data_IF_453391348213
#
_entry.id   IF_453391348213
#
_cell.length_a   1.000
_cell.length_b   1.000
_cell.length_c   1.000
_cell.angle_alpha   90.00
_cell.angle_beta   90.00
_cell.angle_gamma   90.00
#
_symmetry.space_group_name_H-M   'P 1'
#
loop_
_entity.id
_entity.type
_entity.pdbx_description
1 polymer ?
#
# COMPACT_ATOMS: atom_id res chain seq x y z
N UNK A 1 10.32 -43.56 -2.45
CA UNK A 1 9.33 -42.42 -2.55
C UNK A 1 9.85 -41.23 -3.51
N UNK A 2 9.34 -41.12 -4.74
CA UNK A 2 9.98 -39.67 -5.10
C UNK A 2 9.37 -38.86 -4.95
N UNK A 3 9.71 -37.15 -4.17
CA UNK A 3 9.18 -36.46 -4.33
C UNK A 3 8.94 -35.79 -5.25
N UNK A 4 7.71 -35.80 -5.91
CA UNK A 4 7.30 -34.64 -6.60
C UNK A 4 7.75 -33.05 -6.60
N UNK A 5 9.15 -32.85 -6.76
CA UNK A 5 8.63 -31.14 -6.92
C UNK A 5 7.78 -30.60 -7.53
N UNK A 6 6.77 -29.64 -6.65
CA UNK A 6 5.72 -29.06 -6.62
C UNK A 6 6.00 -27.99 -7.18
N UNK A 7 5.76 -27.47 -8.61
CA UNK A 7 6.41 -25.93 -9.54
C UNK A 7 5.42 -24.87 -8.50
N UNK A 8 5.63 -23.98 -8.52
CA UNK A 8 5.00 -22.65 -8.45
C UNK A 8 3.91 -22.42 -9.40
N UNK A 9 2.51 -22.41 -9.01
CA UNK A 9 1.65 -21.96 -9.97
C UNK A 9 1.83 -20.17 -10.46
N UNK A 10 1.47 -19.79 -11.59
CA UNK A 10 1.61 -18.33 -11.69
C UNK A 10 0.87 -17.25 -10.76
N UNK A 11 -0.41 -18.01 -10.00
CA UNK A 11 -1.18 -17.38 -9.47
C UNK A 11 -0.41 -17.44 -7.70
N UNK A 12 0.90 -18.43 -7.47
CA UNK A 12 1.77 -18.01 -6.36
C UNK A 12 2.68 -16.98 -6.38
N UNK A 13 3.13 -17.45 -7.96
CA UNK A 13 4.15 -16.00 -8.88
C UNK A 13 3.49 -14.69 -8.25
N UNK A 14 2.47 -14.30 -8.43
CA UNK A 14 1.72 -13.37 -8.45
C UNK A 14 1.81 -12.73 -6.81
N UNK A 15 1.23 -13.77 -5.96
CA UNK A 15 1.55 -13.12 -4.96
C UNK A 15 2.70 -13.14 -3.84
N UNK A 16 3.77 -13.18 -4.62
CA UNK A 16 4.87 -12.95 -4.46
C UNK A 16 5.49 -11.54 -5.00
N UNK A 17 4.94 -10.84 -6.06
CA UNK A 17 4.95 -9.38 -6.43
C UNK A 17 4.90 -8.62 -5.31
N UNK A 18 3.86 -8.32 -3.97
CA UNK A 18 3.78 -7.61 -3.45
C UNK A 18 5.29 -7.46 -2.58
N UNK A 19 5.38 -9.00 -1.86
CA UNK A 19 6.52 -9.03 -0.44
C UNK A 19 7.49 -8.53 -1.13
N UNK A 20 7.87 -8.79 -2.87
CA UNK A 20 9.12 -8.34 -3.09
C UNK A 20 9.26 -7.13 -3.37
N UNK A 21 8.22 -6.12 -4.34
CA UNK A 21 8.25 -5.20 -4.21
C UNK A 21 8.33 -4.08 -2.61
N UNK A 22 7.91 -4.71 -1.32
CA UNK A 22 8.11 -3.94 0.04
C UNK A 22 9.30 -4.52 0.22
N UNK A 23 9.75 -5.74 0.32
CA UNK A 23 11.83 -5.58 0.88
C UNK A 23 12.47 -4.64 -0.25
N UNK A 24 12.51 -4.65 -1.80
CA UNK A 24 13.23 -4.21 -2.70
C UNK A 24 13.26 -2.81 -2.65
N UNK A 25 11.62 -1.98 -2.81
CA UNK A 25 11.30 -0.88 -3.17
C UNK A 25 10.97 0.00 -1.85
N UNK A 26 10.05 -0.61 -1.26
CA UNK A 26 9.55 0.54 -0.04
C UNK A 26 10.70 0.21 0.62
N UNK A 27 10.81 -0.40 1.31
CA UNK A 27 11.76 -0.72 2.64
C UNK A 27 12.81 0.16 2.94
N UNK A 28 13.42 0.11 1.61
CA UNK A 28 14.67 1.15 1.29
C UNK A 28 14.75 2.43 1.18
N UNK A 29 12.95 2.67 0.23
CA UNK A 29 12.89 4.32 -0.08
C UNK A 29 12.05 4.78 1.21
N UNK A 30 11.58 4.27 2.19
CA UNK A 30 11.20 4.72 3.35
C UNK A 30 12.27 4.83 4.34
N UNK A 31 13.82 3.93 4.61
CA UNK A 31 14.57 4.18 5.07
C UNK A 31 15.27 5.65 4.61
N UNK A 32 15.83 6.27 3.05
CA UNK A 32 15.72 7.29 2.57
C UNK A 32 15.16 8.42 2.72
N UNK A 33 14.21 7.94 2.75
CA UNK A 33 13.03 9.47 3.12
C UNK A 33 13.28 9.68 4.74
N UNK A 34 13.25 8.49 5.95
CA UNK A 34 12.87 9.28 6.85
C UNK A 34 14.74 10.11 7.44
N UNK A 35 15.80 9.13 6.80
CA UNK A 35 16.91 10.07 6.60
C UNK A 35 17.02 11.68 6.34
N UNK A 36 16.37 11.86 4.71
CA UNK A 36 16.13 13.08 4.00
C UNK A 36 15.46 13.86 5.26
N UNK A 37 14.16 13.07 6.13
CA UNK A 37 13.16 14.00 6.81
C UNK A 37 14.00 14.49 8.14
N UNK A 38 15.19 13.66 8.88
CA UNK A 38 16.10 14.36 9.86
C UNK A 38 16.70 15.34 9.46
N UNK A 39 17.28 15.14 8.04
CA UNK A 39 18.43 16.44 7.60
C UNK A 39 17.62 17.60 7.20
N UNK A 40 16.26 17.24 6.84
CA UNK A 40 15.27 18.19 6.36
C UNK A 40 14.87 19.12 7.32
N UNK A 41 14.77 18.34 8.59
CA UNK A 41 14.50 18.69 10.36
C UNK A 41 15.41 19.78 10.86
N UNK A 42 16.86 19.02 10.48
CA UNK A 42 18.19 19.91 10.88
C UNK A 42 18.33 21.04 10.09
N UNK A 43 18.26 21.06 8.95
CA UNK A 43 18.43 22.25 8.25
C UNK A 43 17.65 23.48 8.80
N UNK A 44 15.82 23.23 9.55
CA UNK A 44 15.47 24.17 9.08
C UNK A 44 15.15 24.47 10.91
N UNK A 45 16.20 23.71 11.77
CA UNK A 45 16.51 24.56 13.04
C UNK A 45 17.78 25.21 12.89
N UNK A 46 18.50 25.41 12.27
CA UNK A 46 19.82 25.52 11.60
C UNK A 46 21.07 24.82 12.58
N UNK A 47 20.84 23.71 12.64
CA UNK A 47 21.73 23.10 13.43
C UNK A 47 23.06 22.64 12.79
N UNK A 48 22.93 22.52 11.46
CA UNK A 48 24.20 21.65 10.27
C UNK A 48 24.03 22.31 9.10
N UNK A 49 24.99 23.10 8.32
CA UNK A 49 24.90 23.05 6.80
C UNK A 49 24.51 22.07 6.25
N UNK A 50 23.56 21.92 6.03
CA UNK A 50 22.88 21.22 4.91
C UNK A 50 23.06 21.97 3.80
N UNK A 51 22.53 21.05 2.77
CA UNK A 51 21.87 21.60 1.00
C UNK A 51 20.56 22.12 1.00
N UNK A 52 20.31 22.98 0.26
CA UNK A 52 19.09 23.61 0.04
C UNK A 52 17.95 22.23 -0.80
N UNK A 53 18.45 21.36 -1.30
CA UNK A 53 17.83 20.36 -1.94
C UNK A 53 17.45 19.48 -0.85
N UNK A 54 17.52 19.04 0.19
CA UNK A 54 17.35 18.05 0.75
C UNK A 54 16.34 17.90 1.24
N UNK A 55 15.00 19.29 1.42
CA UNK A 55 13.64 19.26 1.66
C UNK A 55 12.73 18.72 0.60
N UNK A 56 13.57 18.98 -0.31
CA UNK A 56 12.64 18.85 -2.07
C UNK A 56 12.98 17.03 -2.46
N UNK A 57 14.20 16.87 -2.01
CA UNK A 57 14.32 14.82 -2.11
C UNK A 57 13.87 14.44 -1.26
N UNK A 58 13.79 14.78 0.16
CA UNK A 58 12.61 14.34 0.81
C UNK A 58 11.31 14.02 0.47
N UNK A 59 10.65 15.22 0.33
CA UNK A 59 9.64 15.34 -0.68
C UNK A 59 9.17 14.22 -1.65
N UNK A 60 10.15 13.96 -2.69
CA UNK A 60 10.08 13.19 -3.66
C UNK A 60 9.99 11.90 -3.16
N UNK A 61 10.85 11.50 -2.61
CA UNK A 61 11.01 9.66 -1.95
C UNK A 61 9.65 9.77 -1.01
N UNK A 62 9.03 10.91 -0.34
CA UNK A 62 7.85 10.43 0.02
C UNK A 62 6.39 10.31 -0.70
N UNK A 63 7.11 10.74 -1.95
CA UNK A 63 6.12 10.10 -3.20
C UNK A 63 6.39 8.93 -3.59
N UNK A 64 7.61 8.50 -3.87
CA UNK A 64 7.86 7.17 -4.40
C UNK A 64 7.10 5.96 -3.05
N UNK A 65 7.94 6.28 -1.91
CA UNK A 65 7.43 5.34 -0.90
C UNK A 65 5.58 5.51 -0.57
N UNK A 66 4.78 6.55 -0.83
CA UNK A 66 3.37 6.37 -1.16
C UNK A 66 2.73 5.87 -2.56
N UNK A 67 3.48 6.05 -3.65
CA UNK A 67 3.21 5.40 -5.04
C UNK A 67 3.40 3.83 -4.98
N UNK A 68 4.59 3.49 -4.13
CA UNK A 68 5.01 1.77 -3.74
C UNK A 68 4.22 1.50 -3.28
N UNK A 69 3.94 1.58 -1.92
CA UNK A 69 2.81 1.32 -1.48
C UNK A 69 1.73 1.29 -1.56
N UNK A 70 0.85 1.98 -2.35
CA UNK A 70 -0.41 2.09 -3.15
C UNK A 70 -0.27 0.36 -4.56
N UNK A 71 0.77 0.73 -4.62
CA UNK A 71 0.81 -0.27 -5.89
C UNK A 71 1.12 -2.03 -4.84
N UNK A 72 1.99 -1.46 -4.42
CA UNK A 72 2.05 -3.22 -3.47
C UNK A 72 0.66 -3.86 -2.71
N UNK A 73 -0.05 -2.95 -2.37
CA UNK A 73 -1.56 -2.66 -1.57
C UNK A 73 -2.18 -3.68 -3.21
N UNK A 74 -2.59 -2.48 -4.02
CA UNK A 74 -3.25 -3.05 -4.59
C UNK A 74 -2.91 -4.66 -5.61
N UNK A 75 -2.05 -5.17 -5.91
CA UNK A 75 -1.01 -5.75 -6.16
C UNK A 75 -1.36 -7.32 -5.38
N UNK A 76 -1.29 -6.75 -4.14
CA UNK A 76 -2.08 -7.99 -3.10
C UNK A 76 -3.25 -7.86 -2.98
N UNK A 77 -4.59 -6.96 -2.68
CA UNK A 77 -5.45 -7.10 -2.59
C UNK A 77 -5.85 -8.01 -4.44
N UNK A 78 -5.70 -7.90 -5.17
CA UNK A 78 -5.40 -7.89 -6.74
C UNK A 78 -5.44 -9.91 -6.54
N UNK A 79 -4.60 -10.08 -6.08
CA UNK A 79 -3.61 -11.33 -6.18
C UNK A 79 -4.95 -12.41 -4.97
N UNK A 80 -5.26 -11.96 -4.18
CA UNK A 80 -6.06 -12.21 -2.78
C UNK A 80 -7.61 -12.54 -3.60
N UNK A 81 -8.27 -11.47 -4.40
CA UNK A 81 -9.60 -11.64 -4.95
C UNK A 81 -9.42 -13.07 -6.23
N UNK A 82 -8.19 -12.91 -6.97
CA UNK A 82 -7.90 -14.16 -7.41
C UNK A 82 -8.02 -15.63 -6.74
N UNK A 83 -7.54 -15.30 -5.74
CA UNK A 83 -6.94 -16.60 -5.09
C UNK A 83 -8.73 -16.87 -4.05
N UNK A 84 -8.77 -16.46 -3.94
CA UNK A 84 -10.25 -16.46 -3.24
C UNK A 84 -11.61 -16.42 -4.24
N UNK A 85 -11.95 -16.47 -5.19
CA UNK A 85 -12.51 -17.37 -6.04
C UNK A 85 -13.59 -16.20 -6.24
N UNK A 86 -13.10 -14.73 -6.18
CA UNK A 86 -14.17 -14.07 -6.22
C UNK A 86 -15.93 -14.01 -7.26
N UNK A 87 -16.62 -13.91 -7.09
CA UNK A 87 -17.67 -13.96 -7.65
C UNK A 87 -17.79 -12.76 -8.62
N UNK A 88 -18.77 -12.66 -9.53
CA UNK A 88 -18.45 -12.03 -11.11
C UNK A 88 -19.02 -10.52 -10.68
N UNK A 89 -20.36 -11.06 -9.83
CA UNK A 89 -20.75 -9.32 -9.04
C UNK A 89 -20.44 -8.92 -8.47
N UNK A 90 -19.56 -9.35 -7.45
CA UNK A 90 -18.57 -9.28 -6.86
C UNK A 90 -17.24 -8.40 -7.18
N UNK A 91 -16.21 -8.86 -8.30
CA UNK A 91 -15.50 -8.59 -8.91
C UNK A 91 -15.56 -7.15 -9.53
N UNK A 92 -16.74 -6.85 -10.28
CA UNK A 92 -17.04 -5.52 -10.45
C UNK A 92 -16.57 -4.32 -9.93
N UNK A 93 -17.70 -4.72 -8.21
CA UNK A 93 -17.77 -3.41 -7.39
C UNK A 93 -16.24 -3.27 -6.89
N UNK A 94 -15.21 -4.81 -6.81
CA UNK A 94 -13.68 -4.61 -6.71
C UNK A 94 -13.24 -3.67 -7.37
N UNK A 95 -12.93 -4.05 -8.89
CA UNK A 95 -12.40 -3.06 -9.78
C UNK A 95 -12.41 -2.18 -10.07
N UNK A 96 -14.33 -1.34 -9.82
CA UNK A 96 -14.43 -0.59 -9.79
C UNK A 96 -13.68 0.65 -8.63
N UNK A 97 -13.56 0.01 -7.38
CA UNK A 97 -12.80 1.20 -5.78
C UNK A 97 -11.42 0.33 -6.48
N UNK A 98 -10.56 -0.33 -6.85
CA UNK A 98 -9.46 -0.72 -7.49
C UNK A 98 -9.00 0.70 -8.36
N UNK A 99 -9.71 0.92 -9.35
CA UNK A 99 -9.84 1.94 -10.35
C UNK A 99 -9.86 3.38 -9.69
N UNK A 100 -10.84 3.03 -8.41
CA UNK A 100 -11.18 4.50 -7.57
C UNK A 100 -10.26 5.23 -6.39
N UNK A 101 -9.05 3.98 -5.99
CA UNK A 101 -8.29 4.08 -5.36
C UNK A 101 -6.78 4.67 -6.01
N UNK A 102 -6.65 4.12 -7.96
CA UNK A 102 -5.81 4.34 -8.32
C UNK A 102 -6.39 5.95 -8.91
N UNK A 103 -7.40 6.39 -9.74
CA UNK A 103 -7.82 7.36 -9.70
C UNK A 103 -7.62 8.48 -8.68
N UNK A 104 -7.24 8.62 -7.39
CA UNK A 104 -7.43 9.62 -6.27
C UNK A 104 -6.14 9.43 -6.14
N UNK A 105 -5.27 8.33 -5.95
CA UNK A 105 -3.79 8.36 -5.83
C UNK A 105 -3.41 9.56 -6.90
N UNK A 106 -3.91 9.17 -8.64
CA UNK A 106 -2.89 10.44 -9.53
C UNK A 106 -4.05 11.98 -9.08
N UNK A 107 -4.97 12.15 -8.95
CA UNK A 107 -5.60 13.20 -8.52
C UNK A 107 -4.17 14.13 -7.29
N UNK A 108 -4.00 13.24 -6.58
CA UNK A 108 -3.58 13.45 -5.28
C UNK A 108 -1.97 13.99 -5.45
N UNK A 109 -1.23 12.91 -6.83
CA UNK A 109 -0.31 13.71 -7.38
C UNK A 109 0.24 15.03 -8.03
N UNK A 110 -1.67 14.95 -8.71
CA UNK A 110 -1.58 16.77 -9.48
C UNK A 110 -1.82 17.70 -8.65
N UNK A 111 -2.32 17.51 -7.44
CA UNK A 111 -3.10 18.57 -6.29
C UNK A 111 -2.07 19.65 -5.93
N UNK A 112 -2.46 20.74 -5.69
CA UNK A 112 -1.80 21.89 -5.47
C UNK A 112 -2.69 22.88 -3.89
N UNK A 113 -1.62 22.28 -2.88
CA UNK A 113 -2.19 22.90 -1.78
C UNK A 113 -2.36 21.72 -1.03
N UNK A 114 -2.32 22.31 0.38
CA UNK A 114 -2.62 21.38 1.65
C UNK A 114 -4.14 20.54 1.66
N UNK A 115 -5.44 21.02 1.65
CA UNK A 115 -6.55 20.57 1.15
C UNK A 115 -7.22 19.77 -0.06
N UNK A 116 -6.69 19.92 -1.21
CA UNK A 116 -6.66 19.13 -2.20
C UNK A 116 -6.21 17.43 -1.71
N UNK A 117 -4.72 17.70 -1.26
CA UNK A 117 -4.22 16.90 -1.19
C UNK A 117 -4.45 15.85 -0.36
N UNK A 118 -5.23 16.20 0.91
CA UNK A 118 -5.82 15.94 2.87
C UNK A 118 -6.98 14.56 1.93
N UNK A 119 -7.75 15.66 0.94
CA UNK A 119 -9.40 15.08 0.25
C UNK A 119 -8.93 14.03 -0.24
N UNK A 120 -7.98 13.80 -1.38
CA UNK A 120 -7.26 13.03 -2.54
C UNK A 120 -6.82 11.68 -1.95
N UNK A 121 -5.81 12.03 -0.87
CA UNK A 121 -5.41 11.32 -0.11
C UNK A 121 -6.37 10.23 1.43
N UNK A 122 -7.56 10.83 1.83
CA UNK A 122 -8.06 10.50 2.27
C UNK A 122 -9.28 9.23 1.34
N UNK A 123 -9.70 10.22 0.62
CA UNK A 123 -9.93 9.23 -1.13
C UNK A 123 -9.60 8.38 -1.37
N UNK A 124 -8.46 8.09 -1.03
CA UNK A 124 -7.23 7.13 -1.85
C UNK A 124 -7.61 6.09 -0.81
N UNK A 125 -7.42 6.58 0.92
CA UNK A 125 -7.38 5.99 1.87
C UNK A 125 -8.53 4.49 1.66
N UNK A 126 -9.95 5.25 1.71
CA UNK A 126 -10.96 4.69 2.10
C UNK A 126 -11.46 3.71 0.83
N UNK A 127 -11.57 4.02 -0.23
CA UNK A 127 -11.34 3.00 -1.69
C UNK A 127 -10.16 1.78 -1.40
N UNK A 128 -9.12 2.29 -1.43
CA UNK A 128 -8.23 1.27 -0.27
C UNK A 128 -9.17 -0.29 1.01
N UNK A 129 -9.85 0.93 1.68
CA UNK A 129 -10.38 0.33 3.01
C UNK A 129 -11.48 -0.35 2.24
N UNK A 130 -12.26 -0.19 0.90
CA UNK A 130 -13.48 -0.59 1.14
C UNK A 130 -13.09 -1.65 -0.30
N UNK A 131 -12.00 -1.73 -0.80
CA UNK A 131 -11.51 -2.75 -1.68
C UNK A 131 -11.22 -3.94 -0.64
N UNK A 132 -10.35 -3.67 0.43
CA UNK A 132 -9.79 -4.58 1.64
C UNK A 132 -11.38 -5.31 2.46
N UNK A 133 -12.55 -4.40 3.05
CA UNK A 133 -13.64 -4.86 3.24
C UNK A 133 -14.36 -5.88 2.52
N UNK A 134 -13.78 -6.43 0.99
CA UNK A 134 -14.88 -7.18 0.20
C UNK A 134 -14.94 -8.98 0.85
N UNK A 135 -16.31 -9.28 1.40
CA UNK A 135 -16.13 -10.35 1.86
C UNK A 135 -15.23 -11.64 1.43
N UNK A 136 -15.65 -11.93 -0.14
CA UNK A 136 -14.52 -12.37 -0.23
C UNK A 136 -12.92 -12.64 -0.51
N UNK A 137 -12.33 -11.33 -0.02
CA UNK A 137 -11.30 -11.28 0.92
C UNK A 137 -11.24 -11.74 1.81
N UNK A 138 -12.39 -11.43 3.09
CA UNK A 138 -11.90 -12.12 4.29
C UNK A 138 -12.37 -13.42 4.49
N UNK A 139 -12.48 -14.26 4.03
CA UNK A 139 -12.52 -15.59 3.95
C UNK A 139 -11.29 -16.44 4.14
N UNK A 140 -9.85 -15.79 3.67
CA UNK A 140 -8.30 -16.04 4.18
C UNK A 140 -8.20 -15.97 5.24
N UNK A 141 -8.88 -15.15 6.11
CA UNK A 141 -9.51 -14.31 7.53
C UNK A 141 -9.67 -15.76 8.44
N UNK A 142 -10.25 -16.33 7.69
CA UNK A 142 -10.45 -18.27 8.44
C UNK A 142 -9.56 -19.01 8.51
N UNK A 143 -8.71 -19.05 7.82
CA UNK A 143 -7.19 -19.59 7.93
C UNK A 143 -6.17 -19.07 9.28
N UNK A 144 -6.16 -17.44 9.51
CA UNK A 144 -5.51 -17.18 10.40
C UNK A 144 -6.34 -16.33 11.14
N UNK A 145 -6.72 -17.43 12.66
CA UNK A 145 -7.38 -16.38 13.61
C UNK A 145 -7.26 -15.59 14.02
N UNK A 146 -8.38 -14.68 14.27
CA UNK A 146 -8.90 -13.35 14.20
C UNK A 146 -7.82 -12.25 15.23
N UNK A 147 -7.00 -12.93 16.25
CA UNK A 147 -6.26 -12.55 17.05
C UNK A 147 -5.43 -11.38 16.77
N UNK A 148 -4.48 -12.03 15.53
CA UNK A 148 -3.58 -11.22 14.78
C UNK A 148 -4.10 -9.70 13.86
N UNK A 149 -5.12 -9.69 13.61
CA UNK A 149 -5.87 -8.30 13.11
C UNK A 149 -6.62 -7.86 13.53
N UNK A 150 -7.25 -8.07 15.16
CA UNK A 150 -8.12 -6.81 15.65
C UNK A 150 -6.98 -5.76 16.20
N UNK A 151 -6.25 -6.01 16.43
CA UNK A 151 -5.08 -5.10 16.94
C UNK A 151 -4.88 -4.10 15.33
N UNK A 152 -5.21 -4.37 14.26
CA UNK A 152 -5.03 -3.73 13.27
C UNK A 152 -6.15 -3.10 12.38
N UNK A 153 -7.25 -2.65 12.87
CA UNK A 153 -8.58 -1.92 12.37
C UNK A 153 -9.06 -1.92 13.42
N UNK A 154 -8.27 -1.37 14.33
CA UNK A 154 -8.72 -0.16 15.53
C UNK A 154 -9.93 -0.11 16.15
N UNK A 155 -10.66 -1.02 16.11
CA UNK A 155 -12.09 -1.49 16.34
C UNK A 155 -11.98 -2.93 17.50
N UNK A 156 -11.39 -2.17 18.87
CA UNK A 156 -11.54 -3.09 19.77
C UNK A 156 -13.25 -3.64 20.18
N UNK A 157 -13.00 -4.53 20.65
CA UNK A 157 -14.68 -5.30 21.00
C UNK A 157 -15.35 -5.04 22.18
N UNK A 158 -17.00 -4.69 21.38
CA UNK A 158 -18.04 -4.60 22.51
C UNK A 158 -17.62 -6.22 23.44
#
# INVERSE_FOLDING_TARGET
MTESVSFLTSLNWLGLVHPVLMILFVYPVVGATIRLGILARERRLDLNPIAPTVPVEHADHGRWVTGGMVLAVLVALFHNALAGGMQADQMLGFLLAVVGAAAAYVALLGAKGVVPKMLWAAACWFTLMLSASQPALLQWRQAFPTAVWQSHLWGGRP
#
